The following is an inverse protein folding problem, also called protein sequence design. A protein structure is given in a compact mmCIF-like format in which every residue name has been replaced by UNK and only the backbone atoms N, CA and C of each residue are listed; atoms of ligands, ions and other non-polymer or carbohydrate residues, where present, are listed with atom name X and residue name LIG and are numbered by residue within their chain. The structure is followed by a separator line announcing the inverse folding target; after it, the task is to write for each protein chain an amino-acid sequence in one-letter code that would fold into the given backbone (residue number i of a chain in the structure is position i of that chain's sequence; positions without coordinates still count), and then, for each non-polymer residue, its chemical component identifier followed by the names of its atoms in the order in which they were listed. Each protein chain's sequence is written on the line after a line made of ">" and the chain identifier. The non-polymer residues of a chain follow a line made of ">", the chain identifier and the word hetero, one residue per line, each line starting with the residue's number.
data_IF_093911068678
#
_entry.id   IF_093911068678
#
_cell.length_a   1.000
_cell.length_b   1.000
_cell.length_c   1.000
_cell.angle_alpha   90.00
_cell.angle_beta   90.00
_cell.angle_gamma   90.00
#
_symmetry.space_group_name_H-M   'P 1'
#
loop_
_entity.id
_entity.type
_entity.pdbx_description
1 polymer ?
#
# COMPACT_ATOMS: atom_id res chain seq x y z
N UNK A 1 -3.46 15.27 -10.67
CA UNK A 1 -3.61 15.51 -11.87
C UNK A 1 -3.60 16.65 -12.94
N UNK A 2 -4.05 17.68 -11.92
CA UNK A 2 -3.76 19.36 -12.93
C UNK A 2 -2.41 19.11 -13.45
N UNK A 3 -1.15 19.12 -12.58
CA UNK A 3 -0.12 19.18 -12.83
C UNK A 3 0.23 17.83 -14.14
N UNK A 4 -0.34 16.96 -13.94
CA UNK A 4 0.14 15.76 -14.87
C UNK A 4 -0.49 16.09 -16.53
N UNK A 5 -1.79 16.56 -16.46
CA UNK A 5 -2.68 16.67 -17.72
C UNK A 5 -1.79 18.16 -18.45
N UNK A 6 -1.41 19.08 -17.82
CA UNK A 6 -0.44 20.14 -17.98
C UNK A 6 0.81 20.25 -18.44
N UNK A 7 1.48 18.96 -18.21
CA UNK A 7 2.46 18.71 -18.70
C UNK A 7 2.97 17.81 -19.99
N UNK A 8 1.42 16.75 -19.94
CA UNK A 8 1.18 16.16 -21.01
C UNK A 8 0.33 16.88 -22.26
N UNK A 9 0.39 18.10 -22.02
CA UNK A 9 -0.15 19.19 -22.76
C UNK A 9 0.48 19.95 -23.28
N UNK A 10 1.73 20.15 -23.06
CA UNK A 10 3.00 20.61 -23.50
C UNK A 10 3.97 19.35 -23.97
N UNK A 11 3.66 18.73 -24.57
CA UNK A 11 4.23 17.58 -25.20
C UNK A 11 5.18 16.80 -24.61
N UNK A 12 4.70 16.56 -22.88
CA UNK A 12 5.92 15.08 -22.10
C UNK A 12 5.02 14.20 -22.12
N UNK A 13 6.02 13.31 -21.75
CA UNK A 13 5.40 12.38 -21.62
C UNK A 13 5.40 11.41 -20.25
N UNK A 14 4.18 11.67 -19.62
CA UNK A 14 4.19 11.66 -17.95
C UNK A 14 3.27 10.50 -17.44
N UNK A 15 4.21 9.47 -17.48
CA UNK A 15 3.89 8.32 -17.11
C UNK A 15 2.99 8.64 -15.42
N UNK A 16 1.69 7.82 -15.00
CA UNK A 16 1.44 7.82 -13.71
C UNK A 16 0.33 6.70 -13.42
N UNK A 17 1.24 6.13 -12.48
CA UNK A 17 0.92 4.95 -11.91
C UNK A 17 0.58 5.17 -10.43
N UNK A 18 -0.95 4.81 -10.02
CA UNK A 18 -1.26 4.56 -8.41
C UNK A 18 -0.67 3.50 -7.53
N UNK A 19 -0.25 4.08 -6.62
CA UNK A 19 0.32 3.41 -4.82
C UNK A 19 -0.44 3.36 -4.07
N UNK A 20 -0.54 2.02 -3.63
CA UNK A 20 -1.08 1.51 -2.37
C UNK A 20 -0.43 1.14 -1.53
N UNK A 21 -0.42 2.14 -0.08
CA UNK A 21 0.19 1.77 1.05
C UNK A 21 -0.77 0.88 1.58
N UNK A 22 -0.24 -0.22 2.02
CA UNK A 22 -0.83 -1.59 2.18
C UNK A 22 -0.26 -2.16 3.51
N UNK A 23 0.56 -1.71 4.62
CA UNK A 23 0.93 -2.25 5.70
C UNK A 23 1.04 -1.32 7.02
N UNK A 24 1.38 -2.04 8.29
CA UNK A 24 1.59 -1.10 9.12
C UNK A 24 -0.02 -0.22 9.99
N UNK A 25 0.38 0.23 10.99
CA UNK A 25 -0.43 0.75 12.01
C UNK A 25 -1.79 1.19 11.57
N UNK A 26 -2.44 1.41 10.42
CA UNK A 26 -3.35 2.07 9.78
C UNK A 26 -4.62 1.24 9.46
N UNK A 27 -3.96 0.19 8.67
CA UNK A 27 -4.85 -1.10 8.71
C UNK A 27 -4.60 -1.90 9.85
N UNK A 28 -4.00 -2.22 10.96
CA UNK A 28 -4.03 -3.14 11.33
C UNK A 28 -5.00 -2.29 12.76
N UNK A 29 -4.95 -1.34 12.87
CA UNK A 29 -5.78 -0.65 13.71
C UNK A 29 -7.64 -1.01 13.68
N UNK A 30 -7.80 -0.83 12.39
CA UNK A 30 -8.81 -1.06 11.66
C UNK A 30 -9.70 -2.49 11.89
N UNK A 31 -8.31 -2.96 11.44
CA UNK A 31 -9.02 -4.83 11.73
C UNK A 31 -8.81 -5.10 12.65
N UNK A 32 -8.29 -4.54 14.16
CA UNK A 32 -7.92 -4.25 15.52
C UNK A 32 -9.72 -4.30 16.49
N UNK A 33 -9.92 -2.90 15.46
CA UNK A 33 -11.34 -2.62 15.80
C UNK A 33 -12.50 -3.64 15.18
N UNK A 34 -12.47 -4.06 14.19
CA UNK A 34 -12.78 -5.01 13.71
C UNK A 34 -13.50 -6.16 14.34
N UNK A 35 -12.28 -6.71 14.42
CA UNK A 35 -12.08 -8.60 15.48
C UNK A 35 -12.32 -8.18 17.05
N UNK A 36 -12.29 -7.02 17.67
CA UNK A 36 -11.91 -6.58 18.84
C UNK A 36 -10.76 -6.82 19.51
N UNK A 37 -9.82 -7.18 18.81
CA UNK A 37 -7.98 -7.30 19.38
C UNK A 37 -7.90 -6.20 19.91
N UNK A 38 -7.33 -6.36 21.36
CA UNK A 38 -6.65 -5.51 22.59
C UNK A 38 -5.33 -5.67 23.21
N UNK A 39 -4.75 -6.99 22.42
CA UNK A 39 -3.86 -7.21 23.21
C UNK A 39 -3.14 -7.92 22.03
N UNK A 40 -1.30 -7.89 22.08
CA UNK A 40 -0.98 -9.01 21.05
C UNK A 40 -1.21 -10.21 21.00
N UNK A 41 -1.62 -10.85 22.35
CA UNK A 41 -1.98 -11.89 22.75
C UNK A 41 -3.22 -12.37 22.11
N UNK A 42 -4.14 -11.47 21.75
CA UNK A 42 -5.82 -12.15 21.14
C UNK A 42 -5.07 -12.23 19.75
N UNK A 43 -4.04 -11.78 19.30
CA UNK A 43 -3.43 -11.56 17.49
C UNK A 43 -2.68 -13.18 17.92
N UNK A 44 -1.88 -13.88 18.54
CA UNK A 44 -1.24 -14.89 18.94
C UNK A 44 -2.06 -16.24 18.52
N UNK A 45 -2.85 -15.83 19.69
CA UNK A 45 -4.31 -16.81 19.90
C UNK A 45 -4.98 -17.30 18.65
N UNK A 46 -5.38 -16.48 18.13
CA UNK A 46 -6.21 -15.92 16.88
C UNK A 46 -5.44 -16.83 15.82
N UNK A 47 -3.81 -16.66 15.53
CA UNK A 47 -2.96 -16.78 14.75
C UNK A 47 -2.46 -15.64 13.28
N UNK A 48 -1.10 -15.62 13.17
CA UNK A 48 -0.97 -14.46 13.01
C UNK A 48 -1.15 -14.77 11.25
N UNK A 49 -1.21 -15.51 10.86
CA UNK A 49 -1.83 -15.97 9.54
C UNK A 49 -3.37 -15.22 8.90
N UNK A 50 -4.03 -15.91 9.78
CA UNK A 50 -5.67 -15.18 10.00
C UNK A 50 -5.32 -13.90 10.17
N UNK A 51 -4.73 -13.26 11.27
CA UNK A 51 -5.12 -11.79 11.08
C UNK A 51 -4.32 -11.09 9.91
N UNK A 52 -3.10 -10.98 9.42
CA UNK A 52 -2.86 -10.92 8.09
C UNK A 52 -3.11 -10.77 7.24
N UNK A 53 -4.12 -12.38 6.85
CA UNK A 53 -5.34 -12.48 5.80
C UNK A 53 -6.46 -11.48 5.82
N UNK A 54 -6.77 -10.84 7.28
CA UNK A 54 -7.85 -10.20 7.30
C UNK A 54 -7.57 -8.66 6.92
N UNK A 55 -6.30 -8.44 7.65
CA UNK A 55 -5.32 -6.93 6.87
C UNK A 55 -5.88 -6.89 5.70
N UNK A 56 -5.26 -8.11 4.87
CA UNK A 56 -4.59 -8.33 3.18
C UNK A 56 -6.10 -8.26 3.01
N UNK A 57 -7.48 -8.56 3.28
CA UNK A 57 -8.56 -8.62 2.61
C UNK A 57 -9.36 -6.83 2.71
N UNK A 58 -9.08 -6.41 3.18
CA UNK A 58 -9.36 -4.68 3.56
C UNK A 58 -8.61 -3.84 3.31
N UNK A 59 -7.11 -4.12 2.69
CA UNK A 59 -6.64 -3.41 1.54
C UNK A 59 -7.23 -3.37 0.12
N UNK A 60 -7.74 -4.22 -0.41
CA UNK A 60 -8.14 -4.62 -1.80
C UNK A 60 -9.56 -4.35 -1.72
N UNK A 61 -10.33 -4.48 -0.72
CA UNK A 61 -11.58 -4.04 -0.76
C UNK A 61 -11.52 -2.23 -0.62
N UNK A 62 -10.58 -1.69 -0.18
CA UNK A 62 -10.97 -0.24 -0.07
C UNK A 62 -10.29 0.08 -1.62
N UNK A 63 -9.41 -0.47 -1.89
CA UNK A 63 -8.15 0.05 -3.33
C UNK A 63 -9.62 -0.45 -4.81
N UNK A 64 -10.53 -1.08 -4.58
CA UNK A 64 -11.89 -1.26 -5.62
C UNK A 64 -12.54 -0.06 -5.18
N UNK A 65 -12.81 0.20 -3.96
CA UNK A 65 -13.78 1.39 -3.39
C UNK A 65 -13.11 2.94 -3.86
N UNK A 66 -12.01 2.85 -4.11
CA UNK A 66 -10.70 4.11 -4.01
C UNK A 66 -10.99 4.20 -6.20
N UNK A 67 -10.81 2.91 -6.74
CA UNK A 67 -10.88 2.69 -8.10
C UNK A 67 -12.07 3.78 -8.64
N UNK A 68 -13.18 3.64 -8.38
CA UNK A 68 -14.21 3.67 -8.41
C UNK A 68 -14.76 5.42 -8.53
N UNK A 69 -14.39 6.13 -7.19
CA UNK A 69 -13.96 7.14 -6.91
C UNK A 69 -13.58 8.01 -7.93
N UNK A 70 -12.18 7.62 -7.50
CA UNK A 70 -10.71 8.15 -8.64
C UNK A 70 -11.09 8.51 -10.18
N UNK A 71 -11.83 7.20 -10.39
CA UNK A 71 -12.12 7.57 -11.56
C UNK A 71 -13.57 8.10 -12.31
N UNK A 72 -14.51 8.50 -11.29
CA UNK A 72 -15.43 9.34 -11.29
C UNK A 72 -15.35 10.93 -10.55
N UNK A 73 -13.65 11.26 -10.24
CA UNK A 73 -13.32 12.49 -10.25
C UNK A 73 -12.54 13.38 -11.08
N UNK A 74 -12.33 11.86 -11.87
CA UNK A 74 -11.27 12.24 -13.19
C UNK A 74 -9.81 12.25 -13.19
N UNK A 75 -9.49 11.43 -12.41
CA UNK A 75 -7.91 11.96 -12.07
C UNK A 75 -7.61 10.53 -13.21
N UNK A 76 -6.88 10.99 -14.01
CA UNK A 76 -5.93 10.36 -14.98
C UNK A 76 -5.21 9.38 -14.33
N UNK A 77 -4.67 7.73 -14.50
CA UNK A 77 -3.88 7.40 -13.48
C UNK A 77 -4.45 5.94 -14.10
N UNK A 78 -3.56 5.27 -13.90
CA UNK A 78 -3.32 3.43 -14.34
C UNK A 78 -3.12 3.27 -13.16
N UNK A 79 -4.23 2.27 -12.88
CA UNK A 79 -5.03 0.89 -11.86
C UNK A 79 -4.32 -0.35 -11.96
N UNK A 80 -3.98 -0.83 -13.30
CA UNK A 80 -3.70 -1.88 -13.98
C UNK A 80 -2.07 -1.91 -13.33
N UNK A 81 -1.46 -0.96 -13.48
CA UNK A 81 -0.37 -1.39 -13.47
C UNK A 81 0.37 -0.47 -12.29
N UNK A 82 -0.39 -0.74 -11.13
CA UNK A 82 0.14 -0.21 -9.99
C UNK A 82 1.36 -0.69 -9.01
N UNK A 83 1.43 -0.27 -7.92
CA UNK A 83 2.15 -0.47 -7.35
C UNK A 83 1.58 -0.99 -5.97
N UNK A 84 1.98 -1.82 -5.13
CA UNK A 84 0.85 -1.99 -3.75
C UNK A 84 2.47 -2.00 -2.69
N UNK A 85 2.53 -1.36 -1.57
CA UNK A 85 3.88 -2.17 -0.58
C UNK A 85 3.76 -3.30 0.19
N UNK A 86 2.65 -4.31 -0.45
CA UNK A 86 2.33 -5.80 -0.17
C UNK A 86 2.81 -6.69 -1.09
N UNK A 87 3.19 -6.28 -2.15
CA UNK A 87 3.45 -6.88 -3.07
C UNK A 87 5.24 -7.22 -3.01
N UNK A 88 5.90 -8.89 -3.54
CA UNK A 88 6.92 -9.48 -2.63
C UNK A 88 8.05 -8.75 -3.49
N UNK A 89 8.31 -8.06 -4.94
CA UNK A 89 8.91 -7.19 -5.79
C UNK A 89 9.15 -5.63 -4.77
N UNK A 90 8.34 -5.65 -4.61
CA UNK A 90 8.41 -4.40 -3.53
C UNK A 90 9.12 -4.42 -2.38
N UNK A 91 8.71 -5.20 -1.24
CA UNK A 91 9.15 -5.78 -0.18
C UNK A 91 10.74 -5.83 -0.44
N UNK A 92 11.07 -7.01 -1.82
CA UNK A 92 12.36 -7.18 -2.34
C UNK A 92 13.29 -6.12 -2.18
N UNK A 93 12.92 -5.35 -2.96
CA UNK A 93 13.79 -3.28 -2.60
C UNK A 93 13.60 -3.15 -1.61
N UNK A 94 12.58 -2.68 -0.62
CA UNK A 94 12.99 -2.36 0.74
C UNK A 94 14.01 -3.34 1.61
N UNK A 95 14.17 -4.72 1.09
CA UNK A 95 15.41 -5.43 2.10
C UNK A 95 16.10 -4.99 1.16
N UNK A 96 16.41 -4.83 -0.13
CA UNK A 96 17.55 -4.05 -0.87
C UNK A 96 17.98 -3.04 -0.27
N UNK A 97 17.17 -2.09 0.17
CA UNK A 97 17.56 -0.77 0.86
C UNK A 97 18.04 -0.74 1.87
N UNK A 98 17.21 -1.51 3.00
CA UNK A 98 18.17 -1.76 4.44
C UNK A 98 19.19 -2.48 3.95
N UNK A 99 19.12 -3.67 3.28
CA UNK A 99 20.87 -4.09 3.25
C UNK A 99 21.96 -3.03 2.91
N UNK A 100 22.00 -2.12 2.08
CA UNK A 100 22.63 -1.20 2.02
C UNK A 100 23.34 -0.21 2.55
N UNK A 101 21.55 0.49 3.59
CA UNK A 101 22.06 1.10 4.86
C UNK A 101 22.80 0.60 6.01
N UNK A 102 22.89 -1.02 6.40
CA UNK A 102 23.62 -1.87 7.10
C UNK A 102 24.86 -1.77 6.70
N UNK A 103 24.68 -2.43 5.47
CA UNK A 103 26.49 -2.18 5.16
C UNK A 103 27.10 -1.13 5.33
N UNK A 104 26.83 0.06 4.90
CA UNK A 104 26.92 1.78 4.93
C UNK A 104 27.23 2.13 6.83
N UNK A 105 26.97 1.19 7.26
CA UNK A 105 26.70 1.47 9.01
C UNK A 105 25.93 2.49 9.16
N UNK A 106 24.59 2.91 8.55
CA UNK A 106 23.58 3.72 8.74
C UNK A 106 22.60 3.35 9.78
N UNK A 107 22.63 2.24 9.98
CA UNK A 107 21.64 1.15 11.04
C UNK A 107 22.72 0.12 12.04
N UNK A 108 22.55 0.28 12.84
CA UNK A 108 23.13 0.02 14.53
C UNK A 108 22.53 -0.93 14.82
#
# INVERSE_FOLDING_TARGET
>A
DVVTRYWASNGYHVERRFGWDCHGLPVEYEIDKKLNVKSPQDVDDMGIDVYNAECRSIVFRYAKEWEVIVKRTGRWIDFENDYKTLNPTFMESVWWVFSRLYEQGLVY
#
